data_IF_160355721332
#
_entry.id   IF_160355721332
#
_cell.length_a   1.000
_cell.length_b   1.000
_cell.length_c   1.000
_cell.angle_alpha   90.00
_cell.angle_beta   90.00
_cell.angle_gamma   90.00
#
_symmetry.space_group_name_H-M   'P 1'
#
loop_
_entity.id
_entity.type
_entity.pdbx_description
1 polymer ?
#
# COMPACT_ATOMS: atom_id res chain seq x y z
N UNK A 1 -5.12 -0.09 23.70
CA UNK A 1 -4.43 1.32 24.25
C UNK A 1 -3.91 2.41 23.23
N UNK A 2 -3.99 3.21 23.60
CA UNK A 2 -3.43 4.13 22.72
C UNK A 2 -1.97 4.40 22.43
N UNK A 3 -1.41 5.08 21.49
CA UNK A 3 0.00 5.84 21.50
C UNK A 3 -0.06 6.70 22.35
N UNK A 4 1.47 6.71 23.09
CA UNK A 4 1.85 7.78 23.86
C UNK A 4 2.44 8.78 22.95
N UNK A 5 3.22 10.06 23.19
CA UNK A 5 3.93 10.84 22.69
C UNK A 5 5.07 10.35 22.51
N UNK A 6 5.34 9.72 23.19
CA UNK A 6 7.26 8.73 22.88
C UNK A 6 7.12 7.71 22.26
N UNK A 7 5.66 7.05 21.45
CA UNK A 7 5.91 5.85 20.30
C UNK A 7 5.30 6.99 19.31
N UNK A 8 4.65 8.03 19.31
CA UNK A 8 4.53 8.82 17.99
C UNK A 8 5.83 9.07 17.57
N UNK A 9 6.68 9.94 18.64
CA UNK A 9 8.30 10.61 18.11
C UNK A 9 8.95 9.29 17.64
N UNK A 10 9.17 8.54 18.04
CA UNK A 10 9.50 7.19 17.61
C UNK A 10 9.20 6.70 16.06
N UNK A 11 8.08 6.25 16.18
CA UNK A 11 7.04 6.56 14.90
C UNK A 11 7.63 7.50 13.54
N UNK A 12 7.19 8.70 14.29
CA UNK A 12 7.60 10.02 13.12
C UNK A 12 9.07 9.73 12.71
N UNK A 13 9.99 9.71 13.86
CA UNK A 13 10.97 9.26 12.84
C UNK A 13 11.42 8.14 11.78
N UNK A 14 10.94 7.06 12.34
CA UNK A 14 10.86 5.93 11.43
C UNK A 14 10.35 5.75 10.01
N UNK A 15 8.87 6.43 9.89
CA UNK A 15 8.73 7.11 8.72
C UNK A 15 9.83 7.89 7.78
N UNK A 16 10.62 8.57 8.61
CA UNK A 16 11.15 9.71 7.51
C UNK A 16 12.55 8.42 7.25
N UNK A 17 12.91 7.57 8.08
CA UNK A 17 14.43 6.80 8.07
C UNK A 17 13.85 5.52 8.96
N UNK A 18 14.03 4.46 8.39
CA UNK A 18 13.72 3.18 8.70
C UNK A 18 14.88 2.61 9.21
N UNK A 19 16.27 2.97 9.11
CA UNK A 19 17.20 2.27 8.87
C UNK A 19 17.81 2.67 10.69
N UNK A 20 16.98 4.12 10.86
CA UNK A 20 17.60 4.15 12.49
C UNK A 20 17.88 3.44 13.30
N UNK A 21 19.11 3.03 13.92
CA UNK A 21 19.45 2.18 14.96
C UNK A 21 18.14 2.37 16.26
N UNK A 22 18.17 1.69 17.42
CA UNK A 22 17.52 2.37 18.94
C UNK A 22 18.41 3.19 19.22
N UNK A 23 20.31 3.44 19.09
CA UNK A 23 20.83 3.73 19.38
C UNK A 23 20.77 5.38 19.06
N UNK A 24 20.28 5.49 17.63
CA UNK A 24 20.58 6.62 16.89
C UNK A 24 19.30 7.87 17.51
N UNK A 25 17.98 6.52 17.64
CA UNK A 25 16.87 7.23 18.10
C UNK A 25 17.09 7.38 19.26
N UNK A 26 17.55 6.95 20.41
CA UNK A 26 17.81 7.54 21.61
C UNK A 26 18.32 8.45 21.72
N UNK A 27 19.60 8.95 21.17
CA UNK A 27 19.98 10.01 20.94
C UNK A 27 19.37 11.84 20.14
N UNK A 28 18.51 11.35 19.18
CA UNK A 28 17.22 12.00 19.02
C UNK A 28 16.75 12.47 19.73
N UNK A 29 16.21 11.79 20.32
CA UNK A 29 15.29 11.63 21.38
C UNK A 29 15.08 11.86 22.81
N UNK A 30 16.48 11.54 23.10
CA UNK A 30 16.65 12.18 24.58
C UNK A 30 16.08 10.64 25.44
N UNK A 31 16.30 9.97 25.73
CA UNK A 31 15.74 9.08 26.00
C UNK A 31 16.97 7.76 26.09
N UNK A 32 17.05 6.19 27.01
CA UNK A 32 17.38 5.41 26.83
C UNK A 32 17.76 4.52 25.39
N UNK A 33 18.59 4.01 25.03
CA UNK A 33 18.51 2.88 24.37
C UNK A 33 17.21 1.67 24.34
N UNK A 34 17.89 1.20 25.80
CA UNK A 34 16.56 0.08 26.19
C UNK A 34 15.13 0.62 26.28
N UNK A 35 14.52 1.63 26.64
CA UNK A 35 12.97 2.03 26.45
C UNK A 35 12.85 2.33 25.02
N UNK A 36 14.19 2.77 24.08
CA UNK A 36 13.26 2.80 22.96
C UNK A 36 13.33 1.93 21.81
N UNK A 37 13.95 0.45 22.33
CA UNK A 37 13.79 -1.25 22.05
C UNK A 37 12.93 -1.19 22.29
N UNK A 38 12.21 -1.43 23.88
CA UNK A 38 11.09 -1.53 24.33
C UNK A 38 9.84 -1.25 23.70
N UNK A 39 9.81 -0.11 23.44
CA UNK A 39 8.94 0.68 22.71
C UNK A 39 8.90 0.21 21.28
N UNK A 40 9.96 -0.10 20.51
CA UNK A 40 9.46 -0.22 18.59
C UNK A 40 9.02 -2.05 18.91
N UNK A 41 9.45 -2.59 19.73
CA UNK A 41 9.27 -4.23 20.31
C UNK A 41 7.58 -4.41 20.55
N UNK A 42 7.26 -3.30 21.20
CA UNK A 42 5.85 -3.11 21.72
C UNK A 42 4.91 -2.74 20.43
N UNK A 43 5.40 -1.94 19.90
CA UNK A 43 5.02 -1.24 18.36
C UNK A 43 4.83 -2.74 17.44
N UNK A 44 5.89 -3.51 17.44
CA UNK A 44 5.69 -4.56 16.46
C UNK A 44 4.77 -5.55 16.90
N UNK A 45 4.45 -5.68 17.79
CA UNK A 45 4.07 -7.06 18.44
C UNK A 45 2.80 -6.82 18.44
N UNK A 46 2.21 -5.64 18.53
CA UNK A 46 0.58 -5.03 18.52
C UNK A 46 0.14 -4.66 17.02
N UNK A 47 1.36 -4.78 15.82
CA UNK A 47 1.06 -4.73 14.79
C UNK A 47 0.84 -3.25 14.20
N UNK A 48 1.05 -2.63 15.18
CA UNK A 48 1.07 -0.88 14.41
C UNK A 48 2.19 -0.38 13.58
N UNK A 49 3.54 -1.33 14.34
CA UNK A 49 4.77 -1.48 12.72
C UNK A 49 4.57 -2.60 12.29
N UNK A 50 3.98 -2.81 10.82
CA UNK A 50 3.65 -4.01 10.20
C UNK A 50 4.90 -4.84 9.73
N UNK A 51 6.22 -3.83 9.43
CA UNK A 51 7.33 -4.18 8.51
C UNK A 51 7.83 -3.50 8.38
N UNK A 52 9.46 -3.25 7.75
CA UNK A 52 10.02 -2.41 7.04
C UNK A 52 10.21 -2.78 5.68
N UNK A 53 10.47 -1.65 5.02
CA UNK A 53 10.81 -1.88 3.62
C UNK A 53 11.23 -0.81 3.04
N UNK A 54 12.18 -1.12 1.98
CA UNK A 54 12.60 -0.24 0.98
C UNK A 54 11.77 0.61 0.26
N UNK A 55 11.93 2.30 0.00
CA UNK A 55 10.96 2.67 -0.68
C UNK A 55 11.35 2.55 -2.16
N UNK A 56 10.87 2.42 -2.97
CA UNK A 56 12.03 2.60 -4.44
C UNK A 56 11.65 3.56 -5.30
N UNK A 57 11.58 3.54 -6.50
CA UNK A 57 11.32 4.33 -7.69
C UNK A 57 11.06 3.24 -8.78
N UNK A 58 9.64 3.26 -8.86
CA UNK A 58 9.07 2.34 -10.07
C UNK A 58 9.45 2.74 -10.86
N UNK A 59 9.22 4.12 -11.82
CA UNK A 59 9.61 4.07 -12.98
C UNK A 59 11.20 3.91 -13.42
N UNK A 60 12.28 4.05 -12.22
CA UNK A 60 14.14 3.80 -12.63
C UNK A 60 13.71 2.37 -12.60
N UNK A 61 12.56 1.32 -11.63
CA UNK A 61 12.51 -0.32 -11.92
C UNK A 61 12.02 -0.46 -13.41
N UNK A 62 11.54 0.68 -14.11
CA UNK A 62 10.39 0.09 -15.28
C UNK A 62 9.02 -0.17 -15.89
N UNK A 63 8.55 0.48 -14.27
CA UNK A 63 7.22 0.59 -13.99
C UNK A 63 6.56 1.79 -14.81
N UNK A 64 6.57 2.22 -15.36
CA UNK A 64 6.27 3.52 -16.18
C UNK A 64 4.71 3.64 -16.47
N UNK A 65 3.62 2.93 -16.13
CA UNK A 65 2.70 2.61 -16.20
C UNK A 65 1.81 2.29 -14.82
N UNK A 66 1.07 3.06 -14.61
CA UNK A 66 0.22 3.55 -12.97
C UNK A 66 -1.35 3.29 -13.84
N UNK A 67 -1.93 2.11 -13.74
CA UNK A 67 -3.55 2.47 -14.03
C UNK A 67 -4.20 2.27 -12.76
N UNK A 68 -5.64 3.06 -12.58
CA UNK A 68 -6.52 2.86 -11.35
C UNK A 68 -7.95 2.41 -12.41
N UNK A 69 -8.26 1.18 -11.97
CA UNK A 69 -9.46 0.71 -12.63
C UNK A 69 -10.57 0.62 -11.03
N UNK A 70 -11.83 0.50 -12.10
CA UNK A 70 -12.86 0.93 -11.19
C UNK A 70 -13.59 -0.93 -12.02
N UNK A 71 -14.19 -1.48 -10.91
CA UNK A 71 -14.94 -2.56 -10.90
C UNK A 71 -15.95 -3.04 -10.13
N UNK A 72 -17.17 -3.05 -11.22
CA UNK A 72 -18.32 -3.67 -10.72
C UNK A 72 -18.79 -4.93 -10.83
N UNK A 73 -19.01 -5.88 -10.22
CA UNK A 73 -19.25 -6.57 -9.44
C UNK A 73 -20.49 -7.52 -9.00
N UNK A 74 -20.99 -8.15 -9.16
CA UNK A 74 -22.39 -9.20 -8.44
C UNK A 74 -22.08 -8.84 -7.10
N UNK A 75 -22.91 -8.39 -5.85
CA UNK A 75 -22.62 -7.88 -4.83
C UNK A 75 -22.51 -8.92 -3.80
N UNK A 76 -22.64 -9.95 -4.13
CA UNK A 76 -23.20 -11.55 -3.40
C UNK A 76 -21.81 -12.32 -3.43
N UNK A 77 -20.94 -11.87 -4.98
CA UNK A 77 -19.60 -12.22 -4.93
C UNK A 77 -18.17 -11.57 -5.02
N UNK A 78 -18.83 -9.75 -4.23
CA UNK A 78 -17.63 -9.19 -4.22
C UNK A 78 -16.41 -9.59 -3.25
N UNK A 79 -16.68 -10.23 -2.47
CA UNK A 79 -15.44 -10.49 -2.00
C UNK A 79 -14.31 -11.68 -2.25
N UNK A 80 -15.03 -12.41 -3.32
CA UNK A 80 -14.52 -13.82 -3.31
C UNK A 80 -13.71 -12.69 -4.99
N UNK A 81 -14.77 -11.95 -5.87
CA UNK A 81 -13.71 -11.44 -6.60
C UNK A 81 -12.72 -10.18 -6.03
N UNK A 82 -12.77 -9.40 -5.15
CA UNK A 82 -11.52 -9.07 -4.63
C UNK A 82 -10.62 -9.42 -4.35
N UNK A 83 -10.39 -10.65 -3.61
CA UNK A 83 -9.53 -11.39 -3.11
C UNK A 83 -8.56 -12.28 -4.25
N UNK A 84 -9.28 -12.74 -5.23
CA UNK A 84 -8.99 -13.30 -6.40
C UNK A 84 -7.87 -11.68 -7.32
N UNK A 85 -8.54 -10.63 -7.45
CA UNK A 85 -7.94 -9.46 -7.68
C UNK A 85 -6.65 -9.21 -6.59
N UNK A 86 -6.85 -9.53 -5.54
CA UNK A 86 -5.68 -8.77 -4.74
C UNK A 86 -4.20 -9.88 -4.57
N UNK A 87 -4.56 -11.10 -5.28
CA UNK A 87 -3.58 -12.35 -5.33
C UNK A 87 -2.49 -11.65 -6.38
N UNK A 88 -3.68 -10.99 -7.68
CA UNK A 88 -2.54 -10.66 -8.82
C UNK A 88 -1.20 -9.61 -8.65
N UNK A 89 0.14 -10.53 -9.14
CA UNK A 89 1.51 -9.46 -8.97
C UNK A 89 1.76 -7.86 -9.09
N UNK A 90 0.81 -7.20 -10.00
CA UNK A 90 1.06 -6.05 -10.70
C UNK A 90 -0.11 -5.19 -9.72
N UNK A 91 -0.80 -5.98 -9.07
CA UNK A 91 -1.78 -5.04 -8.17
C UNK A 91 -0.83 -4.73 -7.17
N UNK A 92 -1.41 -3.22 -6.36
CA UNK A 92 -0.38 -2.29 -5.35
C UNK A 92 -1.76 -2.36 -4.55
N UNK A 93 -3.08 -1.96 -4.69
CA UNK A 93 -4.12 -1.76 -3.77
C UNK A 93 -5.19 -1.78 -4.45
N UNK A 94 -6.23 -2.90 -3.01
CA UNK A 94 -7.45 -2.98 -3.88
C UNK A 94 -8.76 -2.58 -3.03
N UNK A 95 -9.30 -1.62 -3.18
CA UNK A 95 -10.23 -1.18 -2.03
C UNK A 95 -11.70 -1.09 -2.18
N UNK A 96 -12.65 -1.42 -1.28
CA UNK A 96 -13.99 -1.86 -1.31
C UNK A 96 -14.19 -0.52 -1.19
N UNK A 97 -15.41 -0.07 -2.21
CA UNK A 97 -15.62 1.48 -1.84
C UNK A 97 -16.97 1.80 -2.30
N UNK A 98 -17.58 3.48 -1.98
CA UNK A 98 -18.68 3.95 -1.92
C UNK A 98 -19.31 4.39 -3.71
N UNK A 99 -20.10 4.35 -3.57
CA UNK A 99 -20.58 4.77 -5.33
C UNK A 99 -21.17 4.13 -5.95
N UNK A 100 -20.83 4.04 -7.47
CA UNK A 100 -21.45 3.42 -8.19
C UNK A 100 -20.73 2.61 -9.21
N UNK A 101 -19.51 2.54 -8.30
CA UNK A 101 -18.47 1.41 -8.63
C UNK A 101 -18.29 0.49 -7.33
N UNK A 102 -17.99 -0.62 -7.25
CA UNK A 102 -17.48 -1.34 -6.25
C UNK A 102 -16.29 -1.75 -5.51
N UNK A 103 -15.29 -1.60 -6.54
CA UNK A 103 -13.81 -2.01 -6.49
C UNK A 103 -13.21 -1.01 -7.05
N UNK A 104 -12.14 -0.12 -6.63
CA UNK A 104 -11.14 0.56 -6.96
C UNK A 104 -9.72 -0.37 -6.71
N UNK A 105 -9.09 -0.38 -8.27
CA UNK A 105 -8.06 -1.16 -7.95
C UNK A 105 -6.39 0.05 -8.80
N UNK A 106 -5.52 -0.33 -7.30
CA UNK A 106 -4.10 0.40 -8.17
C UNK A 106 -3.42 -0.14 -8.48
N UNK A 107 -2.68 -0.51 -10.28
CA UNK A 107 -1.84 -1.31 -10.56
C UNK A 107 -0.74 -0.73 -11.59
N UNK A 108 0.66 -1.31 -10.78
CA UNK A 108 1.31 -0.64 -12.26
C UNK A 108 2.02 -1.86 -13.06
N UNK A 109 2.62 -1.66 -14.49
CA UNK A 109 2.53 -2.49 -15.26
C UNK A 109 4.13 -1.69 -16.20
N UNK A 110 4.92 -2.54 -16.72
CA UNK A 110 6.09 -2.49 -17.44
C UNK A 110 5.81 -1.78 -18.57
N UNK A 111 4.90 -2.37 -19.54
CA UNK A 111 4.27 -1.89 -20.79
C UNK A 111 2.86 -1.88 -21.33
N UNK A 112 2.39 -1.20 -21.88
CA UNK A 112 1.04 -1.37 -22.66
C UNK A 112 0.77 -2.80 -22.64
N UNK A 113 1.21 -3.65 -23.43
CA UNK A 113 0.99 -4.75 -23.49
C UNK A 113 0.66 -5.44 -21.96
N UNK A 114 1.35 -5.29 -21.23
CA UNK A 114 1.02 -6.44 -19.92
C UNK A 114 -0.38 -5.45 -19.02
N UNK A 115 -0.39 -3.83 -19.17
CA UNK A 115 -1.84 -3.35 -18.87
C UNK A 115 -3.41 -4.18 -19.57
N UNK A 116 -3.16 -4.62 -21.01
CA UNK A 116 -3.98 -4.65 -21.87
C UNK A 116 -4.02 -6.24 -21.37
N UNK A 117 -2.96 -7.20 -21.12
CA UNK A 117 -3.30 -8.44 -20.82
C UNK A 117 -3.91 -8.51 -19.33
N UNK A 118 -3.57 -7.25 -18.22
CA UNK A 118 -4.16 -7.82 -17.01
C UNK A 118 -5.99 -7.28 -17.38
N UNK A 119 -6.31 -6.04 -17.87
CA UNK A 119 -7.31 -6.19 -17.84
C UNK A 119 -8.55 -7.40 -18.80
N UNK A 120 -8.17 -7.45 -19.89
CA UNK A 120 -8.91 -8.64 -20.23
C UNK A 120 -8.74 -9.54 -19.14
N UNK A 121 -7.77 -10.05 -18.60
CA UNK A 121 -8.11 -11.09 -17.43
C UNK A 121 -9.00 -10.88 -16.61
N UNK A 122 -8.93 -9.41 -15.84
CA UNK A 122 -9.55 -8.97 -15.25
C UNK A 122 -11.41 -8.72 -15.28
N UNK A 123 -11.47 -8.39 -16.78
CA UNK A 123 -12.79 -8.84 -17.47
C UNK A 123 -13.13 -10.19 -17.28
N UNK A 124 -12.39 -11.36 -17.54
CA UNK A 124 -12.86 -12.07 -17.45
C UNK A 124 -13.00 -13.45 -16.21
N UNK A 125 -12.54 -12.77 -15.10
CA UNK A 125 -12.50 -13.07 -13.75
C UNK A 125 -14.56 -13.37 -13.71
N UNK A 126 -14.82 -14.13 -13.21
CA UNK A 126 -15.85 -14.40 -12.76
C UNK A 126 -16.85 -13.49 -11.97
N UNK A 127 -18.33 -13.08 -12.09
CA UNK A 127 -18.99 -12.44 -11.25
C UNK A 127 -18.57 -10.88 -11.68
N UNK A 128 -17.40 -10.75 -12.35
CA UNK A 128 -17.44 -9.08 -12.38
C UNK A 128 -18.03 -8.58 -14.09
N UNK A 129 -18.47 -7.72 -13.78
CA UNK A 129 -19.91 -7.58 -14.97
C UNK A 129 -19.11 -5.82 -15.50
N UNK A 130 -18.53 -5.33 -15.05
CA UNK A 130 -18.13 -4.24 -15.62
C UNK A 130 -16.58 -3.78 -15.33
N UNK A 131 -16.07 -2.76 -16.07
CA UNK A 131 -14.60 -2.62 -15.92
C UNK A 131 -14.01 -1.21 -16.32
N UNK A 132 -13.65 -0.10 -15.49
CA UNK A 132 -12.72 1.12 -16.08
C UNK A 132 -12.16 1.30 -16.11
N UNK A 133 -10.78 1.70 -17.15
CA UNK A 133 -9.20 1.85 -16.81
C UNK A 133 -9.27 3.17 -16.73
N UNK A 134 -8.44 3.58 -15.86
CA UNK A 134 -8.11 5.17 -16.18
C UNK A 134 -6.49 4.76 -15.87
N UNK A 135 -5.94 5.35 -17.21
CA UNK A 135 -4.19 5.67 -17.21
C UNK A 135 -4.02 6.17 -16.52
N UNK A 136 -2.91 6.73 -15.50
CA UNK A 136 -2.32 7.26 -15.37
C UNK A 136 -1.48 8.27 -16.05
N UNK A 137 -1.55 9.87 -16.75
CA UNK A 137 -0.77 10.48 -17.07
C UNK A 137 0.44 11.18 -16.37
N UNK A 138 0.08 11.38 -15.44
CA UNK A 138 0.77 12.17 -14.38
C UNK A 138 0.79 11.92 -12.97
N UNK A 139 1.56 11.20 -11.97
CA UNK A 139 1.87 11.09 -10.50
C UNK A 139 2.14 12.12 -9.92
N UNK A 140 1.59 12.83 -9.54
CA UNK A 140 1.93 14.45 -8.70
C UNK A 140 2.10 13.72 -6.95
N UNK A 141 1.75 13.34 -6.67
CA UNK A 141 1.81 12.81 -5.23
C UNK A 141 1.24 11.05 -5.26
N UNK A 142 2.41 10.15 -4.61
CA UNK A 142 2.18 9.26 -4.34
C UNK A 142 3.20 8.39 -3.08
N UNK A 143 2.44 9.00 -2.00
CA UNK A 143 3.18 9.08 -0.68
C UNK A 143 1.96 8.11 0.34
N UNK A 144 2.08 7.26 1.11
CA UNK A 144 0.74 6.36 1.59
C UNK A 144 1.56 6.67 3.22
N UNK A 145 2.71 6.97 3.70
CA UNK A 145 3.39 7.33 4.63
C UNK A 145 2.18 8.09 5.61
N UNK A 146 1.77 8.21 6.58
CA UNK A 146 0.60 9.04 7.51
C UNK A 146 2.29 9.66 8.84
N UNK A 147 2.07 11.11 9.02
CA UNK A 147 2.85 11.16 9.70
C UNK A 147 3.30 13.34 9.93
#
# INVERSE_FOLDING_TARGET
MGLDETDEKILKNLLVDARLSARQLSLKLGMSTVTVLSRIKKLEKEKIIKGYSARLDDEKLGYNLTAIIEVVAKKDKLVQVEEEISSIENVCAVYDVTGSTDTLIIAKFQNRKDLSTFVKNLSAIANVENTITHVVLNTVKEDFRLG
#
